data_IF_028533929170
#
_entry.id   IF_028533929170
#
_cell.length_a   1.000
_cell.length_b   1.000
_cell.length_c   1.000
_cell.angle_alpha   90.00
_cell.angle_beta   90.00
_cell.angle_gamma   90.00
#
_symmetry.space_group_name_H-M   'P 1'
#
loop_
_entity.id
_entity.type
_entity.pdbx_description
1 polymer ?
#
# COMPACT_ATOMS: atom_id res chain seq x y z
N UNK A 1 4.13 -14.15 -4.19
CA UNK A 1 5.09 -13.27 -4.86
C UNK A 1 4.63 -12.22 -4.38
N UNK A 2 5.95 -11.43 -3.96
CA UNK A 2 5.61 -10.12 -3.58
C UNK A 2 5.51 -8.72 -4.50
N UNK A 3 4.86 -8.09 -4.62
CA UNK A 3 3.93 -6.80 -5.46
C UNK A 3 4.75 -5.69 -5.52
N UNK A 4 5.03 -5.32 -4.39
CA UNK A 4 6.08 -3.66 -4.14
C UNK A 4 7.09 -4.43 -3.82
N UNK A 5 7.63 -2.66 -3.62
CA UNK A 5 8.93 -2.94 -2.87
C UNK A 5 8.79 -3.08 -1.77
N UNK A 6 9.22 -3.62 -0.32
CA UNK A 6 9.25 -3.06 1.24
C UNK A 6 9.20 -2.07 1.62
N UNK A 7 7.37 -1.60 2.43
CA UNK A 7 8.02 -0.33 2.92
C UNK A 7 8.31 -0.11 4.10
N UNK A 8 8.13 0.93 4.70
CA UNK A 8 8.85 1.39 6.23
C UNK A 8 8.32 2.12 6.76
N UNK A 9 7.74 1.96 8.10
CA UNK A 9 6.80 3.33 8.70
C UNK A 9 7.40 3.29 9.96
N UNK A 10 8.41 4.44 10.54
CA UNK A 10 8.58 4.51 11.90
C UNK A 10 7.26 5.58 12.40
N UNK A 11 7.01 4.88 13.65
CA UNK A 11 5.86 4.99 14.29
C UNK A 11 6.15 5.24 15.78
N UNK A 12 5.44 6.82 16.41
CA UNK A 12 5.85 7.30 18.12
C UNK A 12 5.18 6.60 18.92
N UNK A 13 4.89 4.51 18.68
CA UNK A 13 4.07 4.23 19.28
C UNK A 13 5.06 2.60 20.04
N UNK A 14 4.17 2.76 20.89
CA UNK A 14 4.73 0.62 21.24
C UNK A 14 4.13 -0.16 20.55
N UNK A 15 4.89 -1.22 20.36
CA UNK A 15 4.46 -1.96 19.29
C UNK A 15 3.01 -2.84 19.51
N UNK A 16 2.84 -3.01 20.98
CA UNK A 16 1.37 -3.26 21.39
C UNK A 16 0.50 -2.68 21.35
N UNK A 17 0.48 -1.22 21.02
CA UNK A 17 -0.39 -0.06 20.72
C UNK A 17 -0.73 -0.09 19.20
N UNK A 18 0.02 -0.51 18.35
CA UNK A 18 0.11 -0.23 17.14
C UNK A 18 -1.34 -1.15 16.04
N UNK A 19 -1.22 -2.70 16.68
CA UNK A 19 -2.48 -3.33 16.27
C UNK A 19 -3.97 -2.80 16.97
N UNK A 20 -3.65 -2.22 17.89
CA UNK A 20 -4.95 -1.85 18.57
C UNK A 20 -5.20 -0.32 17.84
N UNK A 21 -4.71 -0.08 17.72
CA UNK A 21 -4.22 1.59 16.81
C UNK A 21 -5.02 1.12 15.40
N UNK A 22 -4.76 0.28 14.28
CA UNK A 22 -4.82 0.06 13.13
C UNK A 22 -6.60 -0.75 13.07
N UNK A 23 -7.16 -1.52 14.13
CA UNK A 23 -8.21 -1.86 14.55
C UNK A 23 -8.92 -1.04 14.83
N UNK A 24 -8.67 0.00 15.50
CA UNK A 24 -9.59 1.48 15.71
C UNK A 24 -9.80 2.11 14.56
N UNK A 25 -9.20 2.07 13.72
CA UNK A 25 -8.62 3.16 12.44
C UNK A 25 -9.97 2.21 11.56
N UNK A 26 -9.20 0.66 11.23
CA UNK A 26 -10.38 0.27 10.08
C UNK A 26 -11.83 -0.24 10.51
N UNK A 27 -12.28 0.24 11.60
CA UNK A 27 -13.96 0.61 11.25
C UNK A 27 -14.07 2.39 11.00
N UNK A 28 -14.74 1.75 9.85
CA UNK A 28 -15.57 3.53 9.25
C UNK A 28 -16.28 4.24 10.49
N UNK A 29 -15.81 5.09 10.57
CA UNK A 29 -16.87 6.11 12.00
C UNK A 29 -17.06 7.00 11.26
N UNK A 30 -18.50 7.68 11.29
CA UNK A 30 -19.32 8.94 11.26
C UNK A 30 -18.43 10.28 11.55
N UNK A 31 -17.46 10.26 12.70
CA UNK A 31 -17.17 11.48 13.37
C UNK A 31 -15.26 11.06 12.62
N UNK A 32 -14.78 10.30 11.99
CA UNK A 32 -13.33 10.52 11.62
C UNK A 32 -13.64 10.53 9.87
N UNK A 33 -14.14 11.40 9.35
CA UNK A 33 -14.36 12.47 8.13
C UNK A 33 -12.99 12.14 7.56
N UNK A 34 -11.83 12.44 8.14
CA UNK A 34 -10.52 12.45 7.67
C UNK A 34 -10.04 11.00 6.98
N UNK A 35 -10.52 10.55 7.57
CA UNK A 35 -10.60 9.05 6.76
C UNK A 35 -11.43 8.29 5.82
N UNK A 36 -12.25 9.02 5.48
CA UNK A 36 -13.39 8.48 4.35
C UNK A 36 -12.66 8.45 2.83
N UNK A 37 -11.68 9.36 2.57
CA UNK A 37 -10.99 9.12 1.19
C UNK A 37 -10.31 7.71 1.38
N UNK A 38 -10.11 7.16 2.97
CA UNK A 38 -8.56 5.88 3.24
C UNK A 38 -9.52 4.83 2.43
N UNK A 39 -10.95 4.95 2.84
CA UNK A 39 -12.01 3.69 2.51
C UNK A 39 -12.59 3.78 1.18
N UNK A 40 -12.24 4.14 0.17
CA UNK A 40 -12.36 4.04 -0.81
C UNK A 40 -13.36 2.98 -1.76
N UNK A 41 -14.59 3.29 -2.69
CA UNK A 41 -15.19 2.35 -3.28
C UNK A 41 -16.09 1.28 -2.01
N UNK A 42 -15.96 1.82 -0.13
CA UNK A 42 -16.73 1.00 0.21
C UNK A 42 -15.96 -0.28 0.83
N UNK A 43 -14.89 -0.04 0.80
CA UNK A 43 -13.84 -1.64 1.15
C UNK A 43 -13.65 -1.64 2.17
N UNK A 44 -13.30 -2.49 3.21
CA UNK A 44 -13.17 -2.38 4.91
C UNK A 44 -11.97 -3.24 4.51
N UNK A 45 -10.59 -2.92 5.65
CA UNK A 45 -9.59 -3.68 5.74
C UNK A 45 -10.09 -4.87 7.09
N UNK A 46 -9.89 -6.09 7.19
CA UNK A 46 -9.65 -6.70 7.97
C UNK A 46 -7.93 -7.44 8.33
N UNK A 47 -8.02 -7.06 9.54
CA UNK A 47 -6.83 -7.04 10.33
C UNK A 47 -6.76 -7.99 11.11
N UNK A 48 -5.85 -9.37 11.24
CA UNK A 48 -5.33 -10.53 11.83
C UNK A 48 -4.23 -10.22 12.51
N UNK A 49 -4.51 -10.53 14.09
CA UNK A 49 -2.85 -10.68 14.54
C UNK A 49 -1.97 -12.08 14.20
N UNK A 50 -0.72 -11.66 13.94
CA UNK A 50 0.49 -12.57 13.87
C UNK A 50 1.29 -12.57 14.56
N UNK A 51 2.31 -13.67 14.70
CA UNK A 51 3.10 -13.83 15.93
C UNK A 51 4.36 -12.27 16.03
N UNK A 52 4.62 -11.72 14.60
CA UNK A 52 5.69 -10.33 14.83
C UNK A 52 5.03 -9.30 14.30
N UNK A 53 3.81 -9.50 14.26
CA UNK A 53 3.40 -7.93 13.66
C UNK A 53 0.99 -8.32 12.91
N UNK A 54 0.96 -8.24 11.73
CA UNK A 54 -0.21 -8.24 11.73
C UNK A 54 -0.65 -8.50 9.98
N UNK A 55 -1.35 -8.88 9.85
CA UNK A 55 -2.09 -9.15 8.86
C UNK A 55 -3.09 -8.60 8.01
N UNK A 56 -3.16 -8.14 6.68
CA UNK A 56 -4.44 -7.14 6.25
C UNK A 56 -4.96 -7.30 5.03
N UNK A 57 -6.48 -7.31 5.12
CA UNK A 57 -6.50 -7.54 3.37
C UNK A 57 -7.97 -6.68 2.96
N UNK A 58 -7.97 -6.57 2.19
CA UNK A 58 -9.43 -5.84 1.74
C UNK A 58 -10.76 -6.50 1.55
N UNK A 59 -11.91 -6.37 2.06
CA UNK A 59 -13.43 -7.03 1.81
C UNK A 59 -13.83 -6.23 0.97
N UNK A 60 -14.24 -6.08 -0.22
CA UNK A 60 -15.47 -5.46 -1.02
C UNK A 60 -16.68 -6.06 -1.41
N UNK A 61 -17.82 -5.42 -0.75
CA UNK A 61 -19.11 -5.80 -1.25
C UNK A 61 -19.57 -5.65 -2.72
N UNK A 62 -20.07 -7.13 -3.01
CA UNK A 62 -20.58 -7.00 -4.71
C UNK A 62 -21.81 -6.19 -4.42
N UNK A 63 -21.85 -4.96 -5.71
CA UNK A 63 -23.13 -4.80 -5.99
C UNK A 63 -24.63 -5.43 -6.40
N UNK A 64 -24.49 -7.30 -6.20
CA UNK A 64 -25.09 -7.59 -6.88
C UNK A 64 -25.59 -9.12 -5.59
N UNK A 65 -24.31 -8.99 -4.42
CA UNK A 65 -24.67 -9.86 -3.53
C UNK A 65 -24.54 -8.75 -2.11
N UNK A 66 -26.22 -9.37 -1.64
CA UNK A 66 -26.07 -9.04 -0.20
C UNK A 66 -25.35 -9.67 0.87
N UNK A 67 -24.38 -10.78 0.44
CA UNK A 67 -23.64 -11.71 1.46
C UNK A 67 -22.28 -12.21 0.97
N UNK A 68 -21.82 -12.00 -0.50
CA UNK A 68 -20.48 -12.84 -0.77
C UNK A 68 -19.58 -11.65 -0.96
N UNK A 69 -18.62 -11.30 -0.25
CA UNK A 69 -17.64 -10.44 0.39
C UNK A 69 -16.57 -11.27 -1.07
N UNK A 70 -16.04 -10.62 -1.92
CA UNK A 70 -15.20 -10.89 -2.84
C UNK A 70 -13.64 -11.46 -1.88
N UNK A 71 -13.01 -12.09 -2.14
CA UNK A 71 -11.59 -12.65 -1.96
C UNK A 71 -10.61 -11.68 -2.46
N UNK A 72 -9.98 -11.20 -1.27
CA UNK A 72 -8.99 -10.19 -1.81
C UNK A 72 -7.83 -10.81 -2.80
N UNK A 73 -7.49 -10.06 -3.54
CA UNK A 73 -6.58 -10.41 -4.50
C UNK A 73 -5.00 -10.20 -3.85
N UNK A 74 -5.15 -9.49 -2.95
CA UNK A 74 -3.32 -8.70 -2.34
C UNK A 74 -3.54 -9.41 -0.95
N UNK A 75 -2.66 -9.63 0.21
CA UNK A 75 -2.58 -9.61 1.27
C UNK A 75 -0.96 -9.11 1.85
N UNK A 76 -1.43 -8.08 2.73
CA UNK A 76 -0.35 -6.82 3.18
C UNK A 76 0.27 -7.39 4.71
N UNK A 77 1.12 -8.03 4.69
CA UNK A 77 1.92 -8.96 5.77
C UNK A 77 3.00 -7.53 6.23
N UNK A 78 2.73 -6.99 7.82
CA UNK A 78 3.37 -6.21 8.52
C UNK A 78 3.86 -7.03 9.20
N UNK A 79 5.37 -6.91 9.81
CA UNK A 79 6.45 -6.95 10.70
C UNK A 79 5.91 -5.48 11.51
N UNK A 80 6.26 -5.66 12.84
CA UNK A 80 6.27 -4.90 14.07
C UNK A 80 7.61 -4.87 14.84
N UNK A 81 8.73 -4.13 14.29
CA UNK A 81 10.13 -4.08 14.75
C UNK A 81 10.44 -2.94 16.28
N UNK A 82 9.98 -3.17 17.57
CA UNK A 82 10.54 -2.03 18.61
C UNK A 82 11.96 -1.69 18.11
N UNK A 83 12.35 -0.41 17.99
CA UNK A 83 13.17 0.48 17.68
C UNK A 83 13.63 1.07 19.36
N UNK A 84 12.52 1.60 20.32
CA UNK A 84 12.55 1.95 21.60
C UNK A 84 10.79 2.00 22.16
N UNK A 85 11.50 2.03 23.43
CA UNK A 85 10.47 1.21 24.18
C UNK A 85 8.48 2.41 23.97
N UNK A 86 8.85 3.68 23.03
CA UNK A 86 8.04 4.58 23.10
C UNK A 86 8.22 4.50 21.62
N UNK A 87 9.06 3.44 20.49
CA UNK A 87 9.06 3.88 19.08
C UNK A 87 8.81 2.19 18.05
N UNK A 88 8.54 2.29 17.38
CA UNK A 88 8.34 0.52 16.83
C UNK A 88 8.45 0.98 15.19
N UNK A 89 9.37 0.24 14.17
CA UNK A 89 9.25 0.29 12.93
C UNK A 89 7.92 -0.72 12.68
N UNK A 90 7.61 -0.18 11.74
CA UNK A 90 6.51 -1.31 10.95
C UNK A 90 7.09 -1.41 9.36
N UNK A 91 7.43 -2.60 9.09
CA UNK A 91 7.89 -3.23 7.78
C UNK A 91 6.31 -3.70 7.05
N UNK A 92 6.66 -3.34 5.66
CA UNK A 92 5.23 -3.52 4.99
C UNK A 92 4.95 -4.07 4.08
N UNK A 93 4.77 -5.70 3.74
CA UNK A 93 5.09 -6.28 2.57
C UNK A 93 3.82 -6.94 1.66
N UNK A 94 3.49 -6.17 1.21
CA UNK A 94 2.13 -6.81 0.11
C UNK A 94 2.85 -8.25 -0.53
N UNK A 95 1.54 -8.98 -0.75
CA UNK A 95 1.86 -10.48 -1.23
C UNK A 95 0.52 -10.77 -2.15
N UNK A 96 0.81 -11.26 -3.14
CA UNK A 96 -0.29 -11.40 -3.83
C UNK A 96 -0.69 -13.10 -3.26
N UNK A 97 -2.45 -13.49 -3.41
CA UNK A 97 -2.42 -14.88 -2.90
C UNK A 97 -2.54 -15.89 -3.95
N UNK A 98 -2.23 -16.99 -3.92
CA UNK A 98 -2.22 -17.75 -4.19
C UNK A 98 -3.64 -18.10 -4.92
N UNK A 99 -4.93 -18.46 -4.00
CA UNK A 99 -6.00 -18.94 -4.60
C UNK A 99 -6.73 -17.39 -5.86
N UNK A 100 -6.04 -16.59 -5.52
CA UNK A 100 -6.11 -14.89 -6.47
C UNK A 100 -5.66 -15.49 -7.97
N UNK A 101 -4.49 -16.04 -8.24
CA UNK A 101 -4.28 -16.49 -9.30
C UNK A 101 -4.65 -17.67 -9.73
N UNK A 102 -5.15 -18.32 -8.95
CA UNK A 102 -5.83 -19.82 -9.58
C UNK A 102 -6.79 -19.44 -10.03
N UNK A 103 -7.83 -18.21 -9.10
CA UNK A 103 -8.93 -18.17 -9.81
C UNK A 103 -8.63 -16.88 -11.00
N UNK A 104 -7.79 -16.66 -11.33
CA UNK A 104 -7.70 -15.76 -12.50
C UNK A 104 -7.44 -16.76 -13.67
N UNK A 105 -6.61 -17.57 -13.66
CA UNK A 105 -6.07 -18.96 -14.80
C UNK A 105 -7.54 -20.04 -14.75
N UNK A 106 -8.84 -20.07 -14.31
CA UNK A 106 -9.69 -20.65 -14.55
C UNK A 106 -10.17 -20.34 -15.74
N UNK A 107 -10.86 -19.00 -16.02
CA UNK A 107 -11.38 -18.96 -17.26
C UNK A 107 -10.64 -19.17 -18.93
N UNK A 108 -9.36 -18.73 -18.78
CA UNK A 108 -8.14 -18.70 -19.88
C UNK A 108 -8.14 -20.02 -20.27
N UNK A 109 -8.35 -21.27 -19.10
CA UNK A 109 -8.27 -22.88 -19.26
C UNK A 109 -9.58 -23.22 -19.41
N UNK A 110 -10.25 -22.88 -19.39
CA UNK A 110 -11.75 -23.45 -19.97
C UNK A 110 -11.69 -22.55 -21.12
N UNK A 111 -11.85 -21.58 -21.79
CA UNK A 111 -11.66 -20.91 -23.02
C UNK A 111 -10.67 -22.10 -24.00
N UNK A 112 -9.28 -22.05 -23.40
CA UNK A 112 -8.37 -23.08 -24.43
C UNK A 112 -8.79 -24.28 -24.45
N UNK A 113 -9.53 -25.15 -23.48
CA UNK A 113 -10.07 -26.38 -23.62
C UNK A 113 -11.27 -26.38 -24.58
N UNK A 114 -12.34 -25.23 -25.01
CA UNK A 114 -13.09 -25.10 -25.88
C UNK A 114 -12.68 -24.90 -27.27
N UNK A 115 -11.25 -24.53 -27.67
CA UNK A 115 -10.55 -24.12 -28.80
C UNK A 115 -10.07 -25.32 -29.39
N UNK A 116 -9.49 -26.03 -28.22
CA UNK A 116 -9.00 -27.53 -28.68
C UNK A 116 -9.76 -27.89 -30.15
N UNK A 117 -10.96 -28.36 -29.81
CA UNK A 117 -11.61 -28.99 -31.05
C UNK A 117 -11.89 -28.35 -31.91
N UNK A 118 -11.76 -26.84 -32.18
CA UNK A 118 -11.97 -26.18 -33.38
C UNK A 118 -11.27 -26.63 -34.54
N UNK A 119 -11.62 -26.22 -35.75
CA UNK A 119 -11.02 -26.68 -36.97
C UNK A 119 -10.04 -25.67 -37.21
N UNK A 120 -9.83 -24.83 -36.55
CA UNK A 120 -8.97 -23.45 -37.02
C UNK A 120 -7.41 -23.57 -36.91
N UNK A 121 -6.85 -22.91 -38.07
CA UNK A 121 -5.58 -23.00 -37.93
C UNK A 121 -4.58 -23.12 -36.22
N UNK A 122 -3.78 -23.66 -36.09
CA UNK A 122 -3.50 -23.91 -34.96
C UNK A 122 -2.69 -22.83 -34.17
N UNK A 123 -2.04 -21.69 -34.99
CA UNK A 123 -1.71 -20.36 -34.67
C UNK A 123 -2.64 -19.58 -33.72
N UNK A 124 -3.53 -19.75 -34.81
CA UNK A 124 -4.73 -18.88 -34.66
C UNK A 124 -5.01 -19.08 -33.03
N UNK A 125 -5.43 -20.40 -32.70
CA UNK A 125 -5.58 -21.03 -31.09
C UNK A 125 -4.67 -20.51 -30.44
N UNK A 126 -3.37 -21.04 -30.66
CA UNK A 126 -2.47 -20.48 -29.58
C UNK A 126 -2.49 -18.83 -29.46
N UNK A 127 -2.72 -17.97 -30.38
CA UNK A 127 -2.76 -16.62 -29.93
C UNK A 127 -3.34 -16.21 -29.12
N UNK A 128 -5.10 -17.05 -29.46
CA UNK A 128 -6.16 -16.59 -28.38
C UNK A 128 -5.79 -16.66 -27.43
N UNK A 129 -5.36 -18.10 -26.75
CA UNK A 129 -5.14 -18.84 -25.69
C UNK A 129 -4.40 -17.46 -25.04
N UNK A 130 -3.13 -17.40 -26.01
CA UNK A 130 -1.94 -16.52 -25.29
C UNK A 130 -2.91 -15.12 -24.94
N UNK A 131 -3.14 -14.48 -25.72
CA UNK A 131 -4.04 -13.45 -25.05
C UNK A 131 -4.74 -13.41 -23.90
N UNK A 132 -5.66 -14.18 -24.10
CA UNK A 132 -6.61 -14.45 -22.88
C UNK A 132 -5.74 -14.95 -21.68
N UNK A 133 -4.90 -15.82 -21.78
CA UNK A 133 -4.01 -16.07 -20.59
C UNK A 133 -2.99 -14.17 -20.24
N UNK A 134 -3.12 -14.16 -21.03
CA UNK A 134 -1.58 -12.36 -20.77
C UNK A 134 -2.87 -11.57 -20.32
N UNK A 135 -4.20 -10.74 -20.83
CA UNK A 135 -5.33 -10.45 -19.88
C UNK A 135 -5.56 -10.57 -18.93
N UNK A 136 -6.16 -12.34 -18.77
CA UNK A 136 -6.39 -12.52 -17.14
C UNK A 136 -5.21 -12.13 -15.98
N UNK A 137 -3.54 -12.36 -16.66
CA UNK A 137 -2.50 -12.51 -15.89
C UNK A 137 -2.59 -10.89 -15.40
N UNK A 138 -2.50 -10.13 -16.28
CA UNK A 138 -2.25 -8.57 -16.16
C UNK A 138 -3.75 -7.78 -15.61
N UNK A 139 -4.87 -8.20 -15.61
CA UNK A 139 -5.98 -7.89 -14.79
C UNK A 139 -5.50 -7.95 -13.62
N UNK A 140 -5.49 -9.28 -13.39
CA UNK A 140 -5.10 -9.81 -11.76
C UNK A 140 -3.89 -8.84 -10.93
N UNK A 141 -2.84 -8.87 -11.98
CA UNK A 141 -1.90 -7.85 -11.30
C UNK A 141 -2.00 -6.39 -10.98
N UNK A 142 -2.42 -5.95 -11.95
CA UNK A 142 -3.31 -4.21 -12.19
C UNK A 142 -4.33 -4.66 -10.82
N UNK A 143 -5.36 -5.38 -10.72
CA UNK A 143 -5.82 -5.22 -9.36
C UNK A 143 -5.47 -5.49 -8.20
N UNK A 144 -4.23 -6.10 -8.13
CA UNK A 144 -3.41 -6.58 -6.39
C UNK A 144 -2.74 -5.55 -6.30
N UNK A 145 -1.83 -4.94 -7.44
CA UNK A 145 -1.39 -3.65 -7.03
C UNK A 145 -1.97 -2.03 -6.86
N UNK A 146 -3.45 -2.43 -7.31
CA UNK A 146 -4.44 -0.86 -6.88
C UNK A 146 -4.50 -1.07 -5.40
N UNK A 147 -4.54 -2.48 -4.66
CA UNK A 147 -5.30 -3.24 -3.58
C UNK A 147 -4.08 -2.97 -2.73
N UNK A 148 -2.92 -3.24 -2.93
CA UNK A 148 -1.57 -3.26 -2.36
C UNK A 148 -1.46 -1.30 -2.05
N UNK A 149 -1.62 -0.87 -2.60
CA UNK A 149 -1.29 0.28 -2.95
C UNK A 149 -2.63 1.62 -1.59
N UNK A 150 -3.73 1.00 -1.95
CA UNK A 150 -4.64 1.50 -1.19
C UNK A 150 -4.60 1.00 0.44
N UNK A 151 -4.38 -0.25 0.45
CA UNK A 151 -3.54 -0.74 2.18
C UNK A 151 -2.32 -0.17 2.46
N UNK A 152 -1.37 0.51 1.82
CA UNK A 152 -0.43 1.16 2.14
C UNK A 152 -0.35 2.75 2.38
N UNK A 153 -1.79 3.08 2.13
CA UNK A 153 -2.30 3.99 2.01
C UNK A 153 -2.97 4.22 3.37
N UNK A 154 -4.09 3.46 3.24
CA UNK A 154 -4.64 3.12 4.86
C UNK A 154 -3.66 3.10 6.46
N UNK A 155 -2.78 2.34 5.97
CA UNK A 155 -1.92 2.22 6.97
C UNK A 155 -1.00 3.77 7.09
N UNK A 156 -0.83 4.35 6.06
CA UNK A 156 -0.13 5.91 6.17
C UNK A 156 -1.04 6.96 6.72
N UNK A 157 -2.12 6.99 6.79
CA UNK A 157 -3.11 7.41 7.04
C UNK A 157 -3.60 7.65 8.60
N UNK A 158 -3.66 6.12 8.78
CA UNK A 158 -4.30 5.08 10.18
C UNK A 158 -2.83 6.38 11.07
N UNK A 159 -2.32 5.83 10.54
CA UNK A 159 -0.52 7.10 11.83
C UNK A 159 0.30 8.33 11.42
N UNK A 160 -0.65 9.01 10.33
CA UNK A 160 -0.39 10.10 9.89
C UNK A 160 0.36 11.14 11.01
N UNK A 161 -1.16 11.29 12.15
CA UNK A 161 -0.62 11.92 13.58
C UNK A 161 0.39 11.42 14.53
N UNK A 162 0.63 10.46 14.17
CA UNK A 162 1.89 9.66 15.38
C UNK A 162 3.11 9.35 14.30
N UNK A 163 3.43 9.66 12.73
CA UNK A 163 4.07 9.71 12.47
C UNK A 163 5.60 10.55 12.84
N UNK A 164 6.52 9.75 13.28
CA UNK A 164 8.15 10.54 12.97
C UNK A 164 8.34 10.39 12.09
N UNK A 165 8.31 11.82 11.16
CA UNK A 165 9.16 11.56 10.29
C UNK A 165 11.06 11.59 10.63
N UNK A 166 11.38 10.72 10.45
CA UNK A 166 12.70 10.21 9.71
C UNK A 166 12.71 10.80 8.67
N UNK A 167 14.06 12.19 8.76
CA UNK A 167 14.76 12.84 7.38
C UNK A 167 15.49 12.29 6.78
N UNK A 168 15.40 10.47 6.99
CA UNK A 168 16.30 9.49 6.29
C UNK A 168 15.42 9.87 4.94
N UNK A 169 14.33 10.22 4.57
CA UNK A 169 13.77 10.35 2.98
C UNK A 169 13.88 11.20 2.40
N UNK A 170 14.63 12.16 3.02
CA UNK A 170 15.15 13.08 2.04
C UNK A 170 16.40 12.89 2.17
N UNK A 171 17.02 12.66 0.52
CA UNK A 171 18.48 12.21 0.54
C UNK A 171 18.98 13.60 0.61
N UNK A 172 20.19 14.17 1.34
CA UNK A 172 20.60 15.35 1.21
C UNK A 172 21.32 15.91 -0.16
N UNK A 173 20.27 16.05 -0.76
CA UNK A 173 20.93 17.13 -1.94
C UNK A 173 21.43 18.27 -1.36
N UNK A 174 22.66 18.12 -0.97
CA UNK A 174 23.40 19.04 -0.54
C UNK A 174 23.34 20.74 -0.49
N UNK A 175 22.72 20.65 0.96
CA UNK A 175 21.85 21.63 1.54
C UNK A 175 22.65 21.95 2.77
N UNK A 176 24.14 22.19 2.42
CA UNK A 176 24.79 23.06 3.64
C UNK A 176 23.55 23.95 4.59
N UNK A 177 23.30 22.69 5.69
CA UNK A 177 22.53 23.22 7.03
C UNK A 177 23.21 24.08 7.54
N UNK A 178 23.08 25.70 7.11
CA UNK A 178 23.43 26.58 7.51
C UNK A 178 23.25 26.88 8.97
N UNK A 179 23.93 27.10 9.98
CA UNK A 179 23.92 26.76 11.42
C UNK A 179 22.97 28.14 11.98
N UNK A 180 22.32 28.22 12.76
CA UNK A 180 21.62 29.13 13.27
C UNK A 180 22.35 30.82 13.56
N UNK A 181 23.76 30.17 13.69
CA UNK A 181 24.82 31.39 13.91
C UNK A 181 25.29 32.13 12.69
N UNK A 182 25.86 30.98 11.99
CA UNK A 182 26.24 31.19 10.02
C UNK A 182 25.10 32.24 9.47
N UNK A 183 23.12 32.02 9.74
CA UNK A 183 22.62 32.32 9.03
C UNK A 183 22.20 33.65 9.49
N UNK A 184 22.63 34.01 10.52
CA UNK A 184 23.22 35.65 11.12
C UNK A 184 23.95 36.54 10.67
N UNK A 185 25.02 35.57 10.43
CA UNK A 185 25.77 36.76 9.64
C UNK A 185 25.91 36.78 8.52
N UNK A 186 25.44 35.42 7.21
CA UNK A 186 24.82 35.55 6.46
C UNK A 186 23.87 37.11 5.86
N UNK A 187 22.45 36.62 6.50
CA UNK A 187 21.70 37.75 6.63
C UNK A 187 22.53 39.43 7.29
N UNK A 188 23.20 39.43 7.73
CA UNK A 188 23.83 40.72 8.42
C UNK A 188 24.41 41.11 7.33
N UNK A 189 25.02 40.56 6.33
CA UNK A 189 25.59 41.19 5.08
C UNK A 189 25.02 41.27 4.34
N UNK A 190 23.87 40.58 3.77
CA UNK A 190 23.01 40.65 2.85
C UNK A 190 22.33 41.85 2.90
N UNK A 191 21.95 42.07 4.31
CA UNK A 191 21.09 43.74 4.60
C UNK A 191 22.21 45.14 4.69
N UNK A 192 22.93 44.86 5.16
CA UNK A 192 24.23 45.95 4.49
C UNK A 192 24.57 46.11 3.29
N UNK A 193 24.56 45.41 2.18
CA UNK A 193 24.47 45.20 1.07
C UNK A 193 23.45 45.81 0.15
N UNK A 194 22.43 45.50 0.54
CA UNK A 194 21.10 46.09 -0.14
C UNK A 194 20.69 47.47 1.18
N UNK A 195 21.12 47.94 1.92
CA UNK A 195 21.22 49.03 2.60
C UNK A 195 21.96 50.46 1.86
N UNK A 196 23.16 49.78 1.28
CA UNK A 196 23.70 51.19 0.64
C UNK A 196 23.14 51.63 -0.60
N UNK A 197 22.27 50.46 -1.19
CA UNK A 197 21.90 51.39 -2.79
C UNK A 197 20.49 51.70 -2.47
N UNK A 198 19.74 52.85 -1.13
CA UNK A 198 18.85 53.52 -1.51
C UNK A 198 19.51 55.09 -0.61
#
# INVERSE_FOLDING_TARGET
>A
MRLLRPNYLNVAIPAESVARTLEAAATPSAQRLHMRDAFAEGRRYAIAPSADGFRMATTSSTLFSRRRRTFASCLLNARIEPITESESRISLEPHLRAPALISALIVPTVLSLLLLPVPWPPALILLICATAYAASITSLLAGARLEAHEMLYFVDKAFEDMRKFTLAQIAPIGQDVIGAQDFRELWSEHVRTNMDDT
#
